data_IF_975743323977
#
_entry.id   IF_975743323977
#
_cell.length_a   1.000
_cell.length_b   1.000
_cell.length_c   1.000
_cell.angle_alpha   90.00
_cell.angle_beta   90.00
_cell.angle_gamma   90.00
#
_symmetry.space_group_name_H-M   'P 1'
#
loop_
_entity.id
_entity.type
_entity.pdbx_description
1 polymer ?
#
# COMPACT_ATOMS: atom_id res chain seq x y z
N UNK A 1 -20.43 5.96 -34.34
CA UNK A 1 -20.10 6.26 -33.04
C UNK A 1 -20.40 5.14 -32.21
N UNK A 2 -18.69 4.40 -31.96
CA UNK A 2 -18.95 2.99 -31.26
C UNK A 2 -18.37 3.29 -29.90
N UNK A 3 -19.49 3.62 -28.66
CA UNK A 3 -19.31 4.23 -27.54
C UNK A 3 -19.43 2.21 -26.85
N UNK A 4 -17.97 1.80 -26.90
CA UNK A 4 -17.61 0.76 -25.97
C UNK A 4 -17.45 1.29 -24.73
N UNK A 5 -18.82 0.96 -24.09
CA UNK A 5 -18.87 0.75 -22.86
C UNK A 5 -18.32 -0.67 -22.37
N UNK A 6 -17.08 -0.20 -21.68
CA UNK A 6 -16.69 -1.31 -20.88
C UNK A 6 -17.18 -1.13 -19.75
N UNK A 7 -18.28 -2.65 -19.25
CA UNK A 7 -18.75 -2.32 -17.91
C UNK A 7 -17.50 -2.58 -16.65
N UNK A 8 -16.62 -2.88 -17.02
CA UNK A 8 -15.90 -3.18 -15.96
C UNK A 8 -15.61 -2.82 -14.75
N UNK A 9 -15.78 -2.71 -13.41
CA UNK A 9 -16.18 -1.93 -12.15
C UNK A 9 -14.81 -2.45 -11.45
N UNK A 10 -13.82 -3.46 -11.68
CA UNK A 10 -13.05 -4.23 -10.96
C UNK A 10 -11.76 -4.15 -11.59
N UNK A 11 -10.47 -3.75 -11.16
CA UNK A 11 -9.27 -3.22 -11.82
C UNK A 11 -8.81 -5.04 -11.04
N UNK A 12 -7.87 -5.36 -11.75
CA UNK A 12 -6.85 -6.93 -10.92
C UNK A 12 -5.56 -6.95 -10.74
N UNK A 13 -4.71 -7.01 -9.59
CA UNK A 13 -3.66 -7.10 -9.55
C UNK A 13 -3.19 -8.51 -9.25
N UNK A 14 -2.61 -8.96 -10.02
CA UNK A 14 -2.42 -10.58 -9.93
C UNK A 14 -0.93 -10.83 -9.18
N UNK A 15 -1.44 -11.12 -7.92
CA UNK A 15 -0.30 -12.02 -7.37
C UNK A 15 0.37 -12.89 -7.76
N UNK A 16 -0.32 -13.84 -7.35
CA UNK A 16 -0.52 -15.73 -7.87
C UNK A 16 -1.85 -15.91 -8.40
N UNK A 17 -1.92 -16.93 -8.71
CA UNK A 17 -3.14 -18.06 -9.20
C UNK A 17 -4.54 -18.23 -8.42
N UNK A 18 -3.67 -17.51 -7.02
CA UNK A 18 -5.04 -17.75 -5.62
C UNK A 18 -5.05 -16.19 -5.13
N UNK A 19 -4.13 -14.90 -5.13
CA UNK A 19 -3.86 -14.37 -4.55
C UNK A 19 -3.72 -12.83 -5.38
N UNK A 20 -4.60 -11.96 -5.38
CA UNK A 20 -4.73 -11.13 -6.03
C UNK A 20 -5.32 -9.72 -4.89
N UNK A 21 -4.44 -8.34 -5.46
CA UNK A 21 -5.39 -7.13 -4.88
C UNK A 21 -6.24 -6.62 -5.93
N UNK A 22 -7.97 -6.35 -5.39
CA UNK A 22 -8.43 -5.78 -6.64
C UNK A 22 -9.12 -4.75 -6.29
N UNK A 23 -9.22 -3.59 -6.91
CA UNK A 23 -9.99 -2.25 -6.87
C UNK A 23 -10.72 -2.13 -7.17
N UNK A 24 -12.40 -2.11 -6.47
CA UNK A 24 -13.47 -2.05 -7.43
C UNK A 24 -14.27 -0.62 -6.96
N UNK A 25 -14.67 0.10 -7.69
CA UNK A 25 -15.36 1.19 -8.40
C UNK A 25 -17.13 0.81 -7.99
N UNK A 26 -17.70 1.76 -7.37
CA UNK A 26 -19.40 2.05 -7.77
C UNK A 26 -19.74 2.07 -9.07
N UNK A 27 -18.80 2.75 -9.63
CA UNK A 27 -19.28 2.98 -11.47
C UNK A 27 -18.52 2.50 -12.25
N UNK A 28 -18.98 2.04 -13.71
CA UNK A 28 -17.89 1.51 -14.72
C UNK A 28 -16.54 2.50 -14.51
N UNK A 29 -15.15 1.50 -14.32
CA UNK A 29 -13.90 2.44 -14.63
C UNK A 29 -13.83 3.60 -15.61
N UNK A 30 -14.28 3.32 -16.75
CA UNK A 30 -14.56 4.50 -17.85
C UNK A 30 -15.49 5.38 -17.78
N UNK A 31 -16.24 5.70 -16.62
CA UNK A 31 -16.92 6.34 -15.92
C UNK A 31 -16.74 7.20 -14.53
N UNK A 32 -15.60 6.66 -14.15
CA UNK A 32 -15.52 6.53 -12.41
C UNK A 32 -15.30 8.14 -12.07
N UNK A 33 -15.46 8.65 -11.25
CA UNK A 33 -15.60 10.70 -10.81
C UNK A 33 -14.58 10.60 -9.86
N UNK A 34 -14.42 11.83 -9.85
CA UNK A 34 -13.31 12.13 -8.28
C UNK A 34 -14.47 11.94 -6.99
N UNK A 35 -16.11 11.64 -6.97
CA UNK A 35 -16.99 11.57 -6.09
C UNK A 35 -17.52 10.20 -5.62
N UNK A 36 -16.91 9.03 -6.91
CA UNK A 36 -17.39 7.79 -7.03
C UNK A 36 -16.62 7.09 -5.58
N UNK A 37 -17.10 5.84 -5.33
CA UNK A 37 -16.12 5.24 -3.94
C UNK A 37 -15.64 4.10 -4.54
N UNK A 38 -14.59 3.98 -4.19
CA UNK A 38 -13.48 3.07 -4.38
C UNK A 38 -12.97 2.47 -3.67
N UNK A 39 -12.79 1.01 -3.45
CA UNK A 39 -12.42 0.01 -2.34
C UNK A 39 -11.37 -0.59 -2.61
N UNK A 40 -9.96 -0.90 -1.82
CA UNK A 40 -8.85 -1.79 -2.31
C UNK A 40 -9.07 -2.71 -1.20
N UNK A 41 -8.82 -4.07 -1.76
CA UNK A 41 -9.77 -5.41 -1.23
C UNK A 41 -8.15 -6.37 -1.65
N UNK A 42 -7.37 -7.04 -0.56
CA UNK A 42 -6.94 -8.34 -1.16
C UNK A 42 -7.90 -9.30 -0.83
N UNK A 43 -7.93 -9.94 -2.22
CA UNK A 43 -8.39 -11.68 -2.38
C UNK A 43 -7.03 -12.27 -2.13
N UNK A 44 -7.35 -13.28 -0.58
CA UNK A 44 -6.35 -14.56 -0.66
C UNK A 44 -7.28 -15.59 -0.12
N UNK A 45 -6.96 -16.67 -0.82
CA UNK A 45 -7.77 -18.36 -0.24
C UNK A 45 -8.94 -17.99 -0.07
N UNK A 46 -9.46 -17.19 -0.83
CA UNK A 46 -11.40 -16.87 -1.26
C UNK A 46 -11.33 -16.25 -0.13
N UNK A 47 -10.59 -15.55 0.61
CA UNK A 47 -11.41 -14.54 1.84
C UNK A 47 -10.51 -13.07 0.72
N UNK A 48 -11.65 -12.03 1.27
CA UNK A 48 -11.56 -10.77 1.08
C UNK A 48 -11.46 -10.01 2.54
N UNK A 49 -10.23 -9.27 1.96
CA UNK A 49 -9.52 -8.48 3.14
C UNK A 49 -9.74 -7.32 2.16
N UNK A 50 -10.37 -6.08 3.34
CA UNK A 50 -10.71 -4.86 2.85
C UNK A 50 -9.44 -4.24 3.62
N UNK A 51 -8.66 -3.19 2.18
CA UNK A 51 -7.18 -2.44 2.88
C UNK A 51 -7.41 -1.14 2.83
N UNK A 52 -8.41 -0.74 2.17
CA UNK A 52 -8.61 0.87 2.11
C UNK A 52 -10.30 0.62 1.86
N UNK A 53 -10.98 1.96 1.73
CA UNK A 53 -12.16 2.18 1.18
C UNK A 53 -12.40 3.62 1.26
N UNK A 54 -12.81 3.95 0.02
CA UNK A 54 -12.82 5.96 0.03
C UNK A 54 -13.34 6.26 -1.16
N UNK A 55 -13.08 7.57 -1.48
CA UNK A 55 -13.24 8.01 -2.49
C UNK A 55 -12.49 7.99 -3.87
N UNK A 56 -12.55 7.88 -5.23
CA UNK A 56 -11.44 7.37 -6.24
C UNK A 56 -10.44 8.28 -6.31
N UNK A 57 -10.52 9.15 -6.07
CA UNK A 57 -9.13 10.37 -5.52
C UNK A 57 -8.47 9.63 -4.66
N UNK A 58 -8.79 9.08 -3.52
CA UNK A 58 -7.79 8.43 -2.46
C UNK A 58 -6.96 6.98 -3.02
N UNK A 59 -7.96 6.57 -3.82
CA UNK A 59 -7.29 5.05 -4.71
C UNK A 59 -6.56 5.50 -5.88
N UNK A 60 -6.77 6.74 -6.16
CA UNK A 60 -5.92 7.25 -7.57
C UNK A 60 -4.58 7.40 -6.84
N UNK A 61 -3.88 8.26 -5.25
CA UNK A 61 -3.44 8.98 -5.22
C UNK A 61 -2.53 7.13 -4.51
N UNK A 62 -3.06 6.01 -3.97
CA UNK A 62 -2.41 4.69 -3.79
C UNK A 62 -1.73 4.25 -4.81
N UNK A 63 -2.60 4.29 -6.28
CA UNK A 63 -1.81 4.03 -7.20
C UNK A 63 -0.85 4.63 -8.04
N UNK A 64 -0.85 5.89 -7.58
CA UNK A 64 0.42 6.66 -7.78
C UNK A 64 1.83 6.37 -6.88
N UNK A 65 1.26 6.09 -5.46
CA UNK A 65 2.33 5.59 -5.00
C UNK A 65 3.17 4.24 -5.42
N UNK A 66 2.19 3.24 -5.72
CA UNK A 66 2.21 1.79 -6.06
C UNK A 66 3.50 1.83 -7.56
N UNK A 67 2.49 2.58 -8.70
CA UNK A 67 3.19 2.92 -10.19
C UNK A 67 4.80 3.83 -9.40
N UNK A 68 4.90 4.60 -8.58
CA UNK A 68 6.05 5.13 -9.04
C UNK A 68 7.36 4.20 -7.69
N UNK A 69 6.54 3.28 -6.92
CA UNK A 69 7.66 2.21 -6.22
C UNK A 69 7.45 0.73 -7.27
N UNK A 70 7.09 0.66 -8.27
CA UNK A 70 7.33 -0.33 -9.39
C UNK A 70 8.22 0.13 -10.32
N UNK A 71 8.49 1.34 -10.60
CA UNK A 71 8.92 2.56 -11.36
C UNK A 71 10.61 2.11 -10.81
N UNK A 72 10.58 2.01 -9.35
CA UNK A 72 12.03 2.25 -8.59
C UNK A 72 12.35 1.31 -8.50
N UNK A 73 11.50 -0.15 -7.98
CA UNK A 73 11.74 -1.28 -8.03
C UNK A 73 12.36 -1.85 -9.50
N UNK A 74 12.02 -1.46 -10.73
CA UNK A 74 12.18 -2.35 -12.22
C UNK A 74 13.66 -1.40 -12.12
N UNK A 75 13.94 -0.63 -11.86
CA UNK A 75 15.30 0.56 -11.68
C UNK A 75 16.20 -0.16 -10.65
N UNK A 76 15.74 -0.99 -9.90
CA UNK A 76 16.57 -1.70 -8.66
C UNK A 76 16.91 -0.33 -7.82
N UNK A 77 16.18 0.70 -7.44
CA UNK A 77 15.86 2.02 -6.80
C UNK A 77 15.86 1.29 -5.24
N UNK A 78 15.03 0.40 -4.87
CA UNK A 78 14.13 -0.08 -3.81
C UNK A 78 15.09 -1.09 -3.22
N UNK A 79 16.47 -1.20 -3.19
CA UNK A 79 17.34 -2.33 -2.61
C UNK A 79 16.91 -2.54 -1.39
N UNK A 80 16.32 -3.49 -0.49
CA UNK A 80 16.57 -3.56 0.93
C UNK A 80 17.50 -3.15 1.53
N UNK A 81 17.84 -2.54 2.79
CA UNK A 81 18.82 -2.16 3.30
C UNK A 81 19.72 -3.28 4.38
N UNK A 82 20.73 -3.67 4.60
CA UNK A 82 21.19 -5.12 4.99
C UNK A 82 20.69 -4.77 7.05
N UNK A 83 20.38 -3.59 7.24
CA UNK A 83 20.12 -3.70 8.20
C UNK A 83 18.40 -3.60 8.84
N UNK A 84 17.82 -3.64 7.65
CA UNK A 84 16.12 -3.78 7.61
C UNK A 84 16.17 -5.61 7.73
N UNK A 85 16.74 -6.31 8.34
CA UNK A 85 16.33 -7.14 8.23
C UNK A 85 15.32 -8.10 8.41
N UNK A 86 14.17 -8.01 7.42
CA UNK A 86 12.85 -8.61 8.04
C UNK A 86 12.05 -8.51 8.77
N UNK A 87 10.77 -7.71 8.12
CA UNK A 87 9.74 -7.27 8.94
C UNK A 87 9.58 -5.64 8.99
N UNK A 88 9.75 -5.77 7.94
CA UNK A 88 9.03 -3.99 7.45
C UNK A 88 7.93 -3.60 7.98
N UNK A 89 7.07 -4.19 8.36
CA UNK A 89 5.99 -3.79 9.18
C UNK A 89 5.84 -4.19 10.50
N UNK A 90 6.58 -4.95 11.28
CA UNK A 90 7.23 -4.96 12.50
C UNK A 90 8.03 -3.62 13.04
N UNK A 91 8.89 -2.94 11.56
CA UNK A 91 9.49 -1.73 12.20
C UNK A 91 8.48 -0.73 12.13
N UNK A 92 7.78 -0.37 11.36
CA UNK A 92 6.81 0.48 10.81
C UNK A 92 6.19 0.47 12.48
N UNK A 93 5.81 -0.31 13.05
CA UNK A 93 5.02 -0.69 14.10
C UNK A 93 5.97 -0.05 15.07
N UNK A 94 7.14 0.04 15.71
CA UNK A 94 8.08 0.50 16.92
C UNK A 94 8.02 1.70 15.87
N UNK A 95 8.10 2.06 14.61
CA UNK A 95 8.50 4.12 14.74
C UNK A 95 7.16 4.79 14.62
N UNK A 96 6.09 3.70 14.28
CA UNK A 96 5.13 4.53 14.80
C UNK A 96 4.83 4.82 16.41
N UNK A 97 4.74 3.88 17.38
CA UNK A 97 4.40 3.86 18.45
C UNK A 97 5.47 4.46 19.35
N UNK A 98 6.93 4.40 18.83
CA UNK A 98 7.81 5.40 19.29
C UNK A 98 8.15 6.98 18.85
N UNK A 99 7.60 7.40 17.98
CA UNK A 99 7.63 8.70 17.26
C UNK A 99 8.19 9.80 17.58
N UNK A 100 7.98 9.66 19.11
CA UNK A 100 8.23 11.10 20.05
C UNK A 100 9.14 10.69 20.72
N UNK A 101 10.00 9.24 20.50
CA UNK A 101 11.03 9.16 21.98
C UNK A 101 11.93 7.55 21.03
N UNK A 102 12.54 8.77 19.79
CA UNK A 102 13.29 8.05 19.03
C UNK A 102 14.60 7.01 19.37
N UNK A 103 15.12 7.06 20.39
CA UNK A 103 15.86 6.57 21.11
C UNK A 103 16.01 4.98 21.43
N UNK A 104 14.33 4.75 21.94
CA UNK A 104 13.59 3.29 21.96
C UNK A 104 13.43 3.17 20.36
N UNK A 105 13.25 3.94 19.36
CA UNK A 105 12.96 3.22 18.02
C UNK A 105 14.46 2.61 17.77
N UNK A 106 15.04 3.32 18.00
CA UNK A 106 16.65 3.31 17.68
C UNK A 106 17.56 1.82 17.92
N UNK A 107 17.06 1.46 19.42
CA UNK A 107 17.41 0.46 20.36
C UNK A 107 16.62 -0.80 19.97
N UNK A 108 15.37 -0.78 19.10
CA UNK A 108 14.57 -1.73 18.14
C UNK A 108 14.46 -1.83 16.81
N UNK A 109 16.17 -1.14 16.01
CA UNK A 109 16.14 -1.70 14.82
C UNK A 109 15.84 -0.39 13.88
N UNK A 110 15.06 0.44 14.60
CA UNK A 110 14.46 1.13 13.04
C UNK A 110 15.48 2.51 12.87
N UNK A 111 16.25 2.18 11.58
CA UNK A 111 17.05 3.14 10.94
C UNK A 111 16.35 4.77 10.41
N UNK A 112 16.74 5.68 10.58
CA UNK A 112 16.62 6.51 10.06
C UNK A 112 17.26 7.42 9.10
N UNK A 113 16.97 8.26 7.94
CA UNK A 113 17.88 8.64 7.38
C UNK A 113 18.23 10.74 7.67
N UNK A 114 19.11 11.18 6.77
CA UNK A 114 19.97 12.55 7.19
C UNK A 114 18.77 13.22 7.32
N UNK A 115 17.73 13.26 7.31
CA UNK A 115 16.63 13.91 7.23
C UNK A 115 15.41 13.71 9.02
N UNK A 116 16.02 12.63 9.23
CA UNK A 116 15.66 12.11 10.84
C UNK A 116 13.90 11.28 10.03
N UNK A 117 13.74 11.21 9.31
CA UNK A 117 12.72 10.19 8.96
C UNK A 117 13.13 8.69 8.73
N UNK A 118 12.33 7.81 8.96
CA UNK A 118 12.62 6.70 9.31
C UNK A 118 12.61 6.37 7.60
N UNK A 119 13.89 5.68 7.30
CA UNK A 119 13.96 4.92 6.00
C UNK A 119 13.12 3.76 5.61
N UNK A 120 12.62 2.66 6.34
CA UNK A 120 11.97 2.19 5.74
C UNK A 120 10.59 2.97 5.14
N UNK A 121 10.15 3.89 5.11
CA UNK A 121 9.23 4.47 4.80
C UNK A 121 9.70 4.46 2.80
N UNK A 122 10.63 4.69 2.61
CA UNK A 122 11.13 4.49 0.79
C UNK A 122 10.32 2.86 0.56
N UNK A 123 9.76 2.35 1.20
CA UNK A 123 9.71 1.10 0.84
C UNK A 123 8.02 0.87 0.77
N UNK A 124 7.65 1.92 1.60
CA UNK A 124 5.80 2.50 1.66
C UNK A 124 5.06 2.59 0.45
N UNK A 125 4.14 1.48 0.29
CA UNK A 125 3.40 1.58 -1.04
C UNK A 125 1.81 2.37 -0.71
N UNK A 126 1.61 1.67 0.50
CA UNK A 126 0.10 2.33 0.76
C UNK A 126 0.26 1.85 2.58
N UNK A 127 -0.34 2.68 3.62
CA UNK A 127 -0.87 2.37 4.66
C UNK A 127 -2.20 2.47 5.08
N UNK A 128 -2.96 1.45 5.60
CA UNK A 128 -4.02 1.17 6.02
C UNK A 128 -4.66 0.79 6.94
N UNK A 129 -5.67 -0.35 7.29
CA UNK A 129 -5.71 -1.53 8.03
C UNK A 129 -4.26 -2.03 7.99
N UNK A 130 -4.19 -2.56 6.61
CA UNK A 130 -2.77 -3.26 6.32
C UNK A 130 -1.42 -2.12 5.62
N UNK A 131 -0.07 -2.16 5.83
CA UNK A 131 0.48 -1.95 4.74
C UNK A 131 1.09 -3.14 3.54
N UNK A 132 1.28 -2.27 2.46
CA UNK A 132 2.07 -2.76 1.74
C UNK A 132 2.99 -2.31 1.14
N UNK A 133 4.24 -3.32 1.14
CA UNK A 133 5.88 -2.69 0.87
C UNK A 133 6.26 -3.48 -0.62
N UNK A 134 6.97 -2.73 -1.04
CA UNK A 134 7.61 -2.58 -2.54
C UNK A 134 9.00 -2.87 -2.30
N UNK A 135 9.66 -3.68 -2.14
CA UNK A 135 11.72 -3.26 -2.19
C UNK A 135 12.18 -4.70 -2.72
N UNK A 136 13.27 -4.38 -3.16
CA UNK A 136 14.32 -5.29 -4.12
C UNK A 136 14.94 -5.90 -3.09
N UNK A 137 14.97 -7.49 -3.11
CA UNK A 137 15.97 -8.18 -2.37
C UNK A 137 16.70 -8.83 -3.22
N UNK A 138 18.32 -8.35 -2.71
CA UNK A 138 19.56 -8.60 -3.26
C UNK A 138 19.84 -9.95 -3.61
N UNK A 139 19.49 -10.89 -3.05
CA UNK A 139 20.45 -12.46 -3.07
C UNK A 139 19.00 -13.58 -3.90
N UNK A 140 17.87 -12.77 -4.47
CA UNK A 140 17.11 -13.43 -5.48
C UNK A 140 16.59 -12.72 -6.94
N UNK A 141 16.91 -11.59 -6.47
CA UNK A 141 17.05 -10.61 -8.06
C UNK A 141 15.54 -10.26 -8.37
N UNK A 142 14.85 -10.48 -6.98
CA UNK A 142 13.21 -10.21 -7.67
C UNK A 142 12.75 -9.12 -6.81
N UNK A 143 11.60 -9.02 -6.84
CA UNK A 143 10.77 -8.15 -6.22
C UNK A 143 10.12 -8.33 -5.59
N UNK A 144 10.22 -7.79 -4.27
CA UNK A 144 9.35 -8.78 -3.51
C UNK A 144 8.15 -7.52 -2.99
N UNK A 145 6.68 -8.34 -2.65
CA UNK A 145 5.76 -7.33 -2.28
C UNK A 145 5.32 -8.16 -0.58
N UNK A 146 5.27 -7.19 0.59
CA UNK A 146 5.35 -7.68 1.63
C UNK A 146 4.14 -7.28 2.36
N UNK A 147 2.86 -7.69 3.02
CA UNK A 147 1.93 -7.02 3.63
C UNK A 147 1.77 -7.23 4.63
N UNK A 148 1.53 -6.28 5.69
CA UNK A 148 1.95 -6.71 7.06
C UNK A 148 0.71 -5.84 8.04
N UNK A 149 0.18 -6.06 8.90
CA UNK A 149 -0.89 -5.52 9.59
C UNK A 149 -0.32 -3.86 10.08
N UNK A 150 -1.06 -2.73 10.02
CA UNK A 150 -0.40 -1.72 11.10
C UNK A 150 -0.62 -1.62 12.28
N UNK A 151 -0.44 -1.14 12.99
CA UNK A 151 -0.05 -0.05 14.36
C UNK A 151 -0.47 1.05 14.35
N UNK A 152 -1.87 1.92 14.72
CA UNK A 152 -2.21 2.42 14.31
C UNK A 152 -2.24 3.47 15.77
N UNK A 153 -1.48 3.75 16.47
CA UNK A 153 -1.46 4.71 17.99
C UNK A 153 -2.96 5.53 18.19
N UNK A 154 -3.21 6.13 17.05
CA UNK A 154 -3.67 7.40 17.45
C UNK A 154 -4.82 6.91 17.36
N UNK A 155 -5.74 5.84 17.08
CA UNK A 155 -7.05 5.38 17.34
C UNK A 155 -7.17 5.17 18.72
N UNK A 156 -5.85 4.72 19.54
CA UNK A 156 -6.32 4.50 21.00
C UNK A 156 -5.99 5.56 22.00
N UNK A 157 -5.85 6.49 21.30
CA UNK A 157 -6.09 8.33 22.35
C UNK A 157 -7.52 7.51 23.04
N UNK A 158 -7.89 6.68 24.06
CA UNK A 158 -8.47 6.59 24.96
C UNK A 158 -8.64 7.88 26.24
N UNK A 159 -9.36 8.27 26.44
CA UNK A 159 -9.66 9.78 27.21
C UNK A 159 -9.20 9.36 28.80
N UNK A 160 -8.46 8.46 29.03
CA UNK A 160 -8.06 7.80 30.28
C UNK A 160 -6.11 7.94 30.23
N UNK A 161 -5.72 7.64 29.01
CA UNK A 161 -4.01 8.54 28.89
C UNK A 161 -3.40 6.89 29.73
N UNK A 162 -3.84 6.00 29.78
CA UNK A 162 -3.28 4.72 30.13
C UNK A 162 -3.27 3.55 29.65
N UNK A 163 -3.82 3.16 28.21
CA UNK A 163 -3.98 1.56 27.92
C UNK A 163 -2.56 1.34 26.37
N UNK A 164 -2.13 2.16 26.02
CA UNK A 164 -1.64 1.83 25.04
C UNK A 164 -0.14 1.28 25.19
N UNK A 165 0.61 0.89 26.16
CA UNK A 165 1.62 -0.26 26.22
C UNK A 165 1.48 -1.65 26.04
N UNK A 166 0.16 -1.89 27.12
CA UNK A 166 -0.09 -3.32 26.71
C UNK A 166 -0.98 -3.73 25.82
N UNK A 167 -1.54 -3.02 24.77
CA UNK A 167 -2.15 -3.44 23.73
C UNK A 167 -0.97 -3.02 22.64
N UNK A 168 -0.42 -2.44 22.38
CA UNK A 168 1.41 -2.65 21.88
C UNK A 168 2.00 -4.20 21.98
N UNK A 169 1.87 -4.05 23.29
CA UNK A 169 2.70 -5.71 23.34
C UNK A 169 1.93 -7.35 22.91
N UNK A 170 0.21 -6.58 23.00
CA UNK A 170 -0.39 -7.48 22.83
C UNK A 170 -0.13 -7.83 21.32
N UNK A 171 0.01 -6.80 20.67
CA UNK A 171 -0.34 -6.40 19.43
C UNK A 171 1.42 -6.93 18.55
N UNK A 172 2.45 -6.67 18.97
CA UNK A 172 3.53 -7.23 18.72
C UNK A 172 3.63 -8.80 19.25
N UNK A 173 3.27 -8.96 20.00
CA UNK A 173 2.97 -10.53 20.30
C UNK A 173 2.40 -11.72 19.16
N UNK A 174 1.10 -11.27 18.82
CA UNK A 174 0.13 -11.73 17.27
C UNK A 174 0.53 -11.20 16.00
N UNK A 175 1.87 -10.33 16.08
CA UNK A 175 1.84 -9.76 14.86
C UNK A 175 2.82 -10.97 14.26
N UNK A 176 2.15 -10.75 12.48
CA UNK A 176 2.42 -12.01 11.65
C UNK A 176 2.46 -11.07 10.24
N UNK A 177 3.39 -11.17 9.53
CA UNK A 177 3.12 -10.47 8.28
C UNK A 177 1.95 -11.46 7.40
N UNK A 178 1.46 -10.93 6.99
CA UNK A 178 0.28 -11.34 6.50
C UNK A 178 0.44 -12.46 4.88
N UNK A 179 1.04 -11.62 4.44
CA UNK A 179 1.97 -12.50 3.12
C UNK A 179 3.17 -11.68 2.45
N UNK A 180 3.97 -12.49 2.21
CA UNK A 180 5.46 -11.71 1.23
C UNK A 180 5.61 -13.24 0.00
N UNK A 181 5.62 -12.57 -1.05
CA UNK A 181 5.39 -12.87 -2.46
C UNK A 181 6.97 -12.22 -3.15
N UNK A 182 8.26 -12.93 -3.62
CA UNK A 182 9.04 -12.72 -4.89
C UNK A 182 8.14 -12.76 -6.28
N UNK A 183 8.26 -11.36 -6.43
CA UNK A 183 7.26 -10.94 -8.19
C UNK A 183 8.22 -11.28 -9.15
N UNK A 184 7.82 -12.10 -10.16
CA UNK A 184 9.02 -11.29 -11.67
C UNK A 184 8.69 -10.33 -11.87
N UNK A 185 9.89 -9.87 -12.36
CA UNK A 185 9.36 -8.34 -13.05
C UNK A 185 8.32 -7.84 -13.99
N UNK A 186 8.18 -9.24 -14.71
CA UNK A 186 7.07 -9.24 -15.81
C UNK A 186 5.54 -8.56 -15.08
N UNK A 187 5.51 -9.51 -13.95
CA UNK A 187 4.41 -9.07 -13.16
C UNK A 187 4.23 -7.72 -12.59
N UNK A 188 5.25 -6.99 -11.99
CA UNK A 188 5.61 -6.29 -11.69
C UNK A 188 5.26 -4.58 -12.73
N UNK A 189 5.65 -5.16 -14.17
CA UNK A 189 5.41 -4.10 -15.23
C UNK A 189 3.73 -4.35 -15.42
N UNK A 190 3.55 -5.27 -15.24
CA UNK A 190 1.91 -5.43 -15.43
C UNK A 190 1.09 -4.38 -14.33
N UNK A 191 1.45 -4.54 -13.22
CA UNK A 191 1.04 -3.68 -12.60
C UNK A 191 1.06 -2.78 -12.75
N UNK A 192 2.13 -1.85 -13.15
CA UNK A 192 2.66 -0.65 -13.57
C UNK A 192 1.75 0.18 -15.04
N UNK A 193 1.27 -0.81 -15.55
CA UNK A 193 0.77 -0.85 -16.64
C UNK A 193 -0.66 -0.33 -16.04
N UNK A 194 -1.58 -1.15 -15.60
CA UNK A 194 -2.75 -1.02 -14.79
C UNK A 194 -2.66 0.03 -13.69
N UNK A 195 -2.03 0.54 -12.93
CA UNK A 195 -1.91 1.83 -12.21
C UNK A 195 -2.06 2.79 -13.19
N UNK A 196 -0.97 2.99 -14.28
CA UNK A 196 -1.26 4.26 -15.26
C UNK A 196 -2.45 4.49 -15.84
N UNK A 197 -2.78 3.05 -16.29
CA UNK A 197 -4.43 3.05 -17.37
C UNK A 197 -4.95 3.32 -15.94
N UNK A 198 -5.27 3.29 -14.92
CA UNK A 198 -6.36 3.66 -13.88
C UNK A 198 -6.21 5.13 -13.56
N UNK A 199 -4.91 5.73 -13.26
CA UNK A 199 -4.54 7.05 -12.86
C UNK A 199 -5.06 7.95 -14.34
N UNK A 200 -4.92 7.52 -15.42
CA UNK A 200 -5.62 8.38 -16.87
C UNK A 200 -6.48 8.31 -16.78
N UNK A 201 -7.46 6.89 -16.46
CA UNK A 201 -8.88 6.97 -16.99
C UNK A 201 -9.27 8.03 -15.53
N UNK A 202 -8.98 8.31 -14.77
CA UNK A 202 -9.32 9.10 -13.48
C UNK A 202 -9.85 10.39 -13.52
N UNK A 203 -8.14 10.71 -13.82
CA UNK A 203 -7.87 12.06 -14.53
C UNK A 203 -8.72 12.79 -15.77
N UNK A 204 -8.80 11.57 -16.45
CA UNK A 204 -9.88 12.07 -17.25
C UNK A 204 -10.97 12.61 -17.53
N UNK A 205 -11.53 11.44 -16.63
CA UNK A 205 -13.15 11.94 -16.39
C UNK A 205 -13.23 12.52 -15.48
N UNK A 206 -12.44 12.98 -14.21
CA UNK A 206 -12.28 14.38 -13.04
C UNK A 206 -12.54 15.49 -13.87
N UNK A 207 -11.53 15.30 -15.11
CA UNK A 207 -11.33 16.64 -16.14
C UNK A 207 -12.54 17.40 -16.38
N UNK A 208 -13.06 15.95 -17.41
CA UNK A 208 -14.41 16.07 -17.86
C UNK A 208 -15.79 16.69 -16.92
N UNK A 209 -15.74 16.32 -15.77
CA UNK A 209 -16.55 15.96 -14.90
C UNK A 209 -16.38 18.31 -14.51
N UNK A 210 -15.47 18.68 -14.38
CA UNK A 210 -15.37 19.83 -13.83
C UNK A 210 -15.69 20.73 -15.20
N UNK A 211 -15.07 20.28 -16.59
CA UNK A 211 -15.58 21.39 -17.61
C UNK A 211 -17.48 20.96 -18.12
N UNK A 212 -17.74 20.11 -17.63
CA UNK A 212 -19.50 19.98 -17.78
C UNK A 212 -19.99 20.85 -16.64
N UNK A 213 -18.97 21.57 -15.85
CA UNK A 213 -19.98 22.21 -14.59
C UNK A 213 -19.47 23.81 -14.62
N UNK A 214 -18.40 24.28 -15.55
CA UNK A 214 -18.33 25.41 -15.97
C UNK A 214 -18.64 26.13 -17.22
#
# INVERSE_FOLDING_TARGET
>A
MVKLYNKEKTLVFCINQHDYIIIESSNPLNEITCCDQSAVALIRNNKKYELDSGKCTDTKEHLFTIKNKCVMALNNQLTIDKTIQKNLGKLYAHHSFYITAKNKALDLGVVFNTKDYWDGDKYLSWSGNYALWIYNTPSTNTITLECTPTYHPQYYYNIKGRTRYVEYTAYLKNYGTLFMYELPKETVCTWLTLAEKYIKLCQDNIDIHFESKS
#
